data_IF_379857531113
#
_entry.id   IF_379857531113
#
_cell.length_a   1.000
_cell.length_b   1.000
_cell.length_c   1.000
_cell.angle_alpha   90.00
_cell.angle_beta   90.00
_cell.angle_gamma   90.00
#
_symmetry.space_group_name_H-M   'P 1'
#
loop_
_entity.id
_entity.type
_entity.pdbx_description
1 polymer ?
#
# COMPACT_ATOMS: atom_id res chain seq x y z
N UNK A 1 -2.75 16.32 -5.55
CA UNK A 1 -1.93 16.72 -4.89
C UNK A 1 -1.47 14.96 -4.65
N UNK A 2 0.48 15.64 -3.52
CA UNK A 2 0.33 14.11 -3.43
C UNK A 2 -0.37 13.06 -2.20
N UNK A 3 -1.15 13.76 -1.13
CA UNK A 3 -1.76 12.88 -0.17
C UNK A 3 -2.63 11.75 -1.10
N UNK A 4 -3.65 12.88 -2.24
CA UNK A 4 -4.70 12.25 -3.26
C UNK A 4 -3.79 10.63 -3.76
N UNK A 5 -2.99 11.05 -4.67
CA UNK A 5 -2.18 10.48 -5.50
C UNK A 5 -1.69 9.05 -4.54
N UNK A 6 -1.15 9.08 -3.11
CA UNK A 6 -1.26 7.76 -2.54
C UNK A 6 -2.05 7.25 -1.77
N UNK A 7 -3.67 7.82 -1.96
CA UNK A 7 -4.86 7.51 -1.51
C UNK A 7 -5.27 6.85 -2.67
N UNK A 8 -5.21 7.13 -3.80
CA UNK A 8 -5.69 6.56 -5.11
C UNK A 8 -4.92 5.01 -5.35
N UNK A 9 -3.39 5.48 -5.19
CA UNK A 9 -2.23 3.87 -5.21
C UNK A 9 -3.04 2.98 -4.12
N UNK A 10 -3.59 3.34 -2.59
CA UNK A 10 -3.81 2.14 -1.53
C UNK A 10 -5.64 2.16 -2.19
N UNK A 11 -6.47 2.61 -2.93
CA UNK A 11 -7.49 2.20 -3.37
C UNK A 11 -6.87 1.05 -4.58
N UNK A 12 -6.26 1.84 -5.85
CA UNK A 12 -6.38 0.85 -6.39
C UNK A 12 -5.41 -0.65 -6.10
N UNK A 13 -4.80 -0.58 -5.49
CA UNK A 13 -4.18 -1.81 -4.36
C UNK A 13 -5.02 -2.94 -3.96
N UNK A 14 -6.42 -1.93 -3.17
CA UNK A 14 -7.34 -2.72 -2.45
C UNK A 14 -8.31 -3.24 -3.90
N UNK A 15 -8.83 -2.58 -5.17
CA UNK A 15 -9.44 -3.21 -5.72
C UNK A 15 -8.73 -4.19 -6.64
N UNK A 16 -7.38 -3.84 -7.24
CA UNK A 16 -6.79 -5.41 -7.43
C UNK A 16 -6.85 -6.78 -6.63
N UNK A 17 -6.77 -6.20 -5.62
CA UNK A 17 -7.19 -7.82 -4.09
C UNK A 17 -8.43 -8.29 -4.59
N UNK A 18 -9.55 -7.58 -5.11
CA UNK A 18 -11.06 -8.29 -5.06
C UNK A 18 -11.09 -9.52 -5.89
N UNK A 19 -11.54 -10.47 -5.16
CA UNK A 19 -11.67 -11.48 -5.41
C UNK A 19 -10.68 -12.86 -5.26
N UNK A 20 -9.46 -12.47 -4.13
CA UNK A 20 -8.63 -12.88 -3.63
C UNK A 20 -9.39 -13.07 -1.86
N UNK A 21 -8.71 -14.21 -1.64
CA UNK A 21 -9.35 -14.82 -0.10
C UNK A 21 -7.93 -15.48 0.67
N UNK A 22 -7.33 -13.68 1.19
CA UNK A 22 -6.14 -14.53 1.74
C UNK A 22 -6.49 -14.32 2.99
N UNK A 23 -5.98 -15.33 4.16
CA UNK A 23 -6.48 -15.58 5.61
C UNK A 23 -5.66 -14.37 6.52
N UNK A 24 -4.97 -13.77 5.67
CA UNK A 24 -4.71 -12.31 6.42
C UNK A 24 -4.02 -11.06 5.18
N UNK A 25 -4.10 -9.99 5.67
CA UNK A 25 -3.70 -9.22 4.86
C UNK A 25 -3.17 -8.18 5.40
N UNK A 26 -1.73 -7.62 4.91
CA UNK A 26 -0.83 -6.68 5.58
C UNK A 26 -0.72 -5.95 4.26
N UNK A 27 -0.94 -5.09 4.39
CA UNK A 27 -0.76 -3.78 3.46
C UNK A 27 0.31 -2.84 4.11
N UNK A 28 1.57 -2.74 2.95
CA UNK A 28 2.57 -1.62 3.45
C UNK A 28 2.25 -0.27 2.36
N UNK A 29 3.06 0.67 2.96
CA UNK A 29 3.28 1.88 2.31
C UNK A 29 3.81 2.96 3.31
N UNK A 30 4.69 3.65 2.36
CA UNK A 30 5.85 4.93 3.57
C UNK A 30 4.98 6.26 3.20
N UNK A 31 3.55 6.25 2.92
CA UNK A 31 2.95 7.52 3.48
C UNK A 31 2.62 7.54 4.49
N UNK A 32 3.04 7.68 5.72
CA UNK A 32 2.89 8.07 7.31
C UNK A 32 1.41 8.85 7.42
N UNK A 33 0.76 9.84 6.43
CA UNK A 33 -0.17 10.59 6.48
C UNK A 33 -1.52 9.70 6.17
N UNK A 34 -1.51 8.63 5.07
CA UNK A 34 -1.94 8.13 4.46
C UNK A 34 -2.73 6.72 5.66
N UNK A 35 -1.23 6.12 5.96
CA UNK A 35 -1.33 5.00 6.91
C UNK A 35 -2.13 5.53 7.98
N UNK A 36 -1.78 6.57 8.85
CA UNK A 36 -2.46 6.63 10.55
C UNK A 36 -3.78 7.55 9.79
N UNK A 37 -3.95 8.13 9.23
CA UNK A 37 -5.30 8.50 8.87
C UNK A 37 -6.30 7.30 8.62
N UNK A 38 -6.30 6.33 7.65
CA UNK A 38 -6.74 5.22 7.44
C UNK A 38 -7.23 4.26 8.77
N UNK A 39 -5.73 4.26 9.34
CA UNK A 39 -6.28 3.71 10.88
C UNK A 39 -6.63 3.94 11.93
N UNK A 40 -6.97 5.17 11.86
CA UNK A 40 -7.56 6.07 12.97
C UNK A 40 -6.74 7.11 13.75
N UNK A 41 -5.62 7.30 13.30
CA UNK A 41 -4.61 7.53 14.69
C UNK A 41 -4.64 9.20 14.96
N UNK A 42 -4.70 9.45 13.34
CA UNK A 42 -4.83 10.80 13.54
C UNK A 42 -5.92 11.65 12.52
N UNK A 43 -6.74 12.81 12.70
CA UNK A 43 -8.05 13.13 12.00
C UNK A 43 -7.63 13.45 10.69
N UNK A 44 -8.84 13.16 9.66
CA UNK A 44 -8.76 13.44 7.75
C UNK A 44 -9.51 14.41 7.76
N UNK A 45 -9.35 15.70 7.69
CA UNK A 45 -10.30 17.40 7.68
C UNK A 45 -10.39 17.54 6.69
N UNK A 46 -9.52 17.00 5.30
CA UNK A 46 -9.56 17.82 3.98
C UNK A 46 -11.06 16.81 3.34
N UNK A 47 -11.70 17.73 2.83
CA UNK A 47 -13.21 16.38 2.33
C UNK A 47 -12.71 16.01 1.31
N UNK A 48 -11.83 16.05 0.26
CA UNK A 48 -11.67 14.55 -0.63
C UNK A 48 -10.52 13.91 -0.03
N UNK A 49 -10.05 13.90 0.94
CA UNK A 49 -9.19 12.71 1.51
C UNK A 49 -10.35 12.08 2.63
N UNK A 50 -11.28 13.05 3.35
CA UNK A 50 -12.34 12.32 3.89
C UNK A 50 -13.21 11.51 2.77
N UNK A 51 -13.28 11.75 1.69
CA UNK A 51 -13.98 10.48 0.82
C UNK A 51 -13.20 9.35 0.78
N UNK A 52 -12.07 10.04 0.46
CA UNK A 52 -10.89 8.90 0.38
C UNK A 52 -10.76 7.70 0.61
N UNK A 53 -10.91 7.93 2.01
CA UNK A 53 -10.42 7.46 3.51
C UNK A 53 -11.63 6.52 3.93
N UNK A 54 -12.98 6.95 3.49
CA UNK A 54 -14.03 6.07 3.66
C UNK A 54 -14.12 5.26 2.88
N UNK A 55 -13.90 5.78 1.10
CA UNK A 55 -13.76 4.50 0.57
C UNK A 55 -12.92 3.37 0.39
N UNK A 56 -11.53 3.73 1.36
CA UNK A 56 -10.52 2.93 1.50
C UNK A 56 -11.12 2.05 3.04
N UNK A 57 -11.40 1.97 3.63
CA UNK A 57 -12.43 1.91 4.96
C UNK A 57 -13.39 0.52 4.58
N UNK A 58 -14.33 1.30 4.06
CA UNK A 58 -15.41 0.19 3.21
C UNK A 58 -14.61 -0.93 2.59
N UNK A 59 -13.57 -0.46 1.52
CA UNK A 59 -13.08 -1.96 1.24
C UNK A 59 -12.10 -3.08 1.89
N UNK A 60 -11.63 -2.40 3.00
CA UNK A 60 -10.94 -2.98 3.94
C UNK A 60 -12.15 -3.92 4.41
N UNK A 61 -13.48 -3.57 4.63
CA UNK A 61 -14.20 -4.62 5.53
C UNK A 61 -14.37 -5.68 4.68
N UNK A 62 -13.89 -5.74 3.67
CA UNK A 62 -13.76 -7.46 2.95
C UNK A 62 -12.85 -8.28 3.52
N UNK A 63 -11.59 -7.01 3.96
CA UNK A 63 -10.80 -8.55 4.94
C UNK A 63 -10.98 -7.64 6.20
N UNK A 64 -11.45 -8.99 7.17
CA UNK A 64 -11.10 -8.53 8.64
C UNK A 64 -10.11 -8.67 9.22
N UNK A 65 -9.44 -9.88 8.74
CA UNK A 65 -7.88 -9.37 9.58
C UNK A 65 -6.56 -8.83 8.58
N UNK A 66 -6.71 -7.56 8.75
CA UNK A 66 -5.80 -6.63 7.58
C UNK A 66 -4.99 -5.74 8.67
N UNK A 67 -4.00 -5.80 8.24
CA UNK A 67 -2.59 -4.54 8.79
C UNK A 67 -2.35 -3.49 8.03
N UNK A 68 -2.64 -2.42 8.24
CA UNK A 68 -1.88 -0.85 8.24
C UNK A 68 -0.94 -0.31 8.14
N UNK A 69 -0.01 -1.33 7.72
CA UNK A 69 1.85 -1.17 7.98
C UNK A 69 2.55 0.29 7.35
N UNK A 70 2.84 0.99 8.25
CA UNK A 70 3.98 2.39 7.60
C UNK A 70 5.19 1.42 7.26
N UNK A 71 6.21 1.54 6.06
CA UNK A 71 7.29 1.31 5.91
C UNK A 71 8.76 2.75 5.88
N UNK A 72 9.97 2.68 5.69
CA UNK A 72 10.60 3.47 5.00
C UNK A 72 10.55 3.49 3.93
N UNK A 73 10.82 4.32 2.73
CA UNK A 73 10.54 4.74 1.51
C UNK A 73 11.81 3.11 0.60
N UNK A 74 12.76 3.57 0.82
CA UNK A 74 13.40 2.16 0.94
C UNK A 74 12.97 0.67 0.99
N UNK A 75 12.07 0.90 1.31
CA UNK A 75 11.38 -0.61 1.55
C UNK A 75 10.44 -0.68 0.34
N UNK A 76 10.08 0.40 0.39
CA UNK A 76 8.54 0.39 -0.83
C UNK A 76 8.79 0.77 -2.64
N UNK A 77 9.93 0.36 -2.39
CA UNK A 77 10.66 0.71 -4.23
C UNK A 77 10.00 0.04 -5.16
N UNK A 78 9.45 -0.91 -5.28
CA UNK A 78 8.28 -0.95 -6.42
C UNK A 78 7.22 0.02 -6.68
N UNK A 79 6.92 0.20 -5.10
CA UNK A 79 5.68 0.95 -5.33
C UNK A 79 6.05 2.54 -5.78
N UNK A 80 6.84 2.99 -5.29
CA UNK A 80 7.91 4.48 -5.87
C UNK A 80 8.50 4.16 -7.64
N UNK A 81 8.49 3.24 -7.53
CA UNK A 81 9.25 3.26 -9.54
C UNK A 81 8.17 2.95 -9.95
N UNK A 82 6.50 2.53 -9.61
CA UNK A 82 5.58 2.49 -10.59
C UNK A 82 4.80 3.81 -10.36
N UNK A 83 4.76 4.09 -9.29
CA UNK A 83 4.13 5.64 -9.75
C UNK A 83 5.09 6.37 -10.25
N UNK A 84 6.27 6.68 -10.13
CA UNK A 84 7.21 7.64 -11.08
C UNK A 84 6.90 7.16 -12.45
N UNK A 85 7.14 5.99 -12.78
CA UNK A 85 6.77 5.31 -14.22
C UNK A 85 5.55 5.74 -14.95
N UNK A 86 4.93 5.50 -13.70
CA UNK A 86 2.96 6.41 -14.29
C UNK A 86 3.13 7.39 -14.42
N UNK A 87 3.68 8.08 -13.57
CA UNK A 87 3.54 9.64 -13.69
C UNK A 87 4.23 9.99 -14.85
N UNK A 88 5.73 9.27 -15.00
CA UNK A 88 6.23 9.96 -16.59
C UNK A 88 5.56 9.96 -17.46
N UNK A 89 4.96 8.99 -17.78
CA UNK A 89 4.38 8.36 -19.39
C UNK A 89 2.21 8.52 -19.20
N UNK A 90 2.06 9.58 -18.43
CA UNK A 90 0.61 10.71 -17.60
C UNK A 90 0.34 9.23 -18.10
N UNK A 91 -0.16 8.18 -17.89
CA UNK A 91 -0.82 7.03 -18.02
C UNK A 91 -0.66 5.57 -17.00
N UNK A 92 -1.64 4.90 -16.90
CA UNK A 92 -1.58 3.78 -16.08
C UNK A 92 -0.15 2.48 -17.08
N UNK A 93 0.17 1.61 -16.20
CA UNK A 93 1.40 0.75 -16.73
C UNK A 93 0.82 -0.59 -16.25
N UNK A 94 0.29 -1.45 -16.96
CA UNK A 94 0.40 -3.12 -16.64
C UNK A 94 1.85 -3.52 -17.39
N UNK A 95 2.19 -4.21 -16.14
CA UNK A 95 3.22 -5.07 -16.42
C UNK A 95 3.17 -6.94 -16.45
N UNK A 96 3.17 -7.12 -17.67
CA UNK A 96 3.33 -8.90 -18.02
C UNK A 96 4.61 -9.30 -18.28
N UNK A 97 5.85 -8.55 -18.23
CA UNK A 97 7.14 -9.12 -18.34
C UNK A 97 7.78 -9.61 -16.71
N UNK A 98 7.94 -10.91 -16.78
CA UNK A 98 8.39 -11.47 -15.79
C UNK A 98 9.72 -10.69 -15.02
N UNK A 99 10.81 -10.66 -16.28
CA UNK A 99 12.04 -10.02 -16.35
C UNK A 99 11.67 -8.43 -15.41
N UNK A 100 10.54 -7.34 -15.59
CA UNK A 100 10.28 -6.35 -15.15
C UNK A 100 9.75 -6.67 -13.59
N UNK A 101 9.04 -7.88 -13.64
CA UNK A 101 8.13 -8.26 -12.12
C UNK A 101 9.36 -8.57 -11.35
N UNK A 102 10.26 -9.62 -11.32
CA UNK A 102 11.53 -10.15 -11.08
C UNK A 102 12.29 -8.99 -10.17
N UNK A 103 12.48 -7.76 -11.47
CA UNK A 103 13.68 -6.66 -10.89
C UNK A 103 12.45 -5.62 -9.79
N UNK A 104 11.64 -5.61 -10.34
CA UNK A 104 10.89 -4.90 -9.28
C UNK A 104 10.39 -5.34 -7.78
N UNK A 105 10.73 -6.66 -7.59
CA UNK A 105 10.43 -7.68 -6.43
C UNK A 105 11.99 -7.25 -5.76
N UNK A 106 12.91 -6.84 -6.52
CA UNK A 106 14.26 -6.41 -5.59
C UNK A 106 14.17 -5.43 -5.06
N UNK A 107 13.63 -4.35 -5.47
CA UNK A 107 13.05 -2.84 -4.92
C UNK A 107 12.59 -3.36 -3.06
N UNK A 108 11.73 -4.24 -3.16
CA UNK A 108 11.06 -4.24 -1.96
C UNK A 108 11.58 -4.66 -1.19
N UNK A 109 12.06 -4.29 0.24
CA UNK A 109 12.42 -5.00 1.41
C UNK A 109 11.42 -5.37 2.62
N UNK A 110 10.59 -5.47 2.17
CA UNK A 110 8.90 -5.70 3.00
C UNK A 110 9.33 -7.35 3.81
N UNK A 111 10.25 -8.18 2.85
CA UNK A 111 10.73 -9.33 3.76
C UNK A 111 11.52 -9.46 5.38
N UNK A 112 12.31 -7.99 5.13
CA UNK A 112 13.22 -7.76 6.35
C UNK A 112 12.28 -7.80 7.32
N UNK A 113 11.10 -7.04 6.87
CA UNK A 113 10.03 -6.40 8.34
C UNK A 113 9.50 -7.67 8.86
N UNK A 114 8.79 -8.40 7.87
CA UNK A 114 8.52 -9.84 8.14
C UNK A 114 9.10 -10.85 8.93
N UNK A 115 10.31 -10.66 8.35
CA UNK A 115 11.62 -11.59 9.10
C UNK A 115 11.26 -11.30 10.92
N UNK A 116 11.71 -9.72 11.08
CA UNK A 116 12.18 -9.29 12.62
C UNK A 116 10.81 -9.43 13.50
N UNK A 117 9.50 -9.53 13.17
CA UNK A 117 8.28 -9.52 13.55
C UNK A 117 8.31 -11.15 13.86
N UNK A 118 8.76 -12.17 13.17
CA UNK A 118 8.31 -13.50 13.28
C UNK A 118 9.51 -13.85 14.18
N UNK A 119 11.47 -13.07 14.29
CA UNK A 119 11.65 -13.75 15.39
C UNK A 119 11.14 -12.71 16.65
N UNK A 120 10.48 -11.74 16.63
CA UNK A 120 9.85 -11.01 17.84
C UNK A 120 8.79 -11.80 18.65
N UNK A 121 8.14 -12.61 18.24
CA UNK A 121 7.39 -13.91 18.85
C UNK A 121 8.27 -14.78 19.28
N UNK A 122 9.01 -14.96 19.97
CA UNK A 122 9.85 -15.65 21.09
C UNK A 122 9.62 -14.59 22.43
N UNK A 123 9.81 -15.78 23.51
CA UNK A 123 9.09 -14.79 24.77
C UNK A 123 10.55 -14.04 25.70
#
# INVERSE_FOLDING_TARGET
TVNEAEYHGLLLCLDRLEGLDPQRLVICGDSNLVIRQVRGEIDCKAPGLTLLRQRALDRLRTWPDHELLHVKRDWNGSADSLASAALQRQCGIEIESEVVIQNLLTLNRLHEMLKKRSYGYQR
#
